data_IF_080874871295
#
_entry.id   IF_080874871295
#
_cell.length_a   1.000
_cell.length_b   1.000
_cell.length_c   1.000
_cell.angle_alpha   90.00
_cell.angle_beta   90.00
_cell.angle_gamma   90.00
#
_symmetry.space_group_name_H-M   'P 1'
#
loop_
_entity.id
_entity.type
_entity.pdbx_description
1 polymer ?
#
# COMPACT_ATOMS: atom_id res chain seq x y z
N UNK A 1 53.88 40.63 -17.48
CA UNK A 1 55.15 40.94 -18.13
C UNK A 1 56.29 39.77 -18.47
N UNK A 2 55.62 39.49 -19.97
CA UNK A 2 56.80 38.38 -20.65
C UNK A 2 55.95 38.63 -22.10
N UNK A 3 55.80 39.67 -22.62
CA UNK A 3 55.57 39.37 -23.75
C UNK A 3 56.59 38.71 -24.64
N UNK A 4 55.87 37.41 -25.36
CA UNK A 4 56.82 36.97 -26.38
C UNK A 4 56.45 37.80 -27.31
N UNK A 5 57.38 38.72 -27.58
CA UNK A 5 57.38 39.38 -29.27
C UNK A 5 57.78 37.85 -29.94
N UNK A 6 57.26 37.42 -30.77
CA UNK A 6 57.10 36.48 -31.66
C UNK A 6 57.81 37.28 -32.91
N UNK A 7 58.70 37.43 -32.98
CA UNK A 7 59.64 38.15 -34.17
C UNK A 7 58.28 38.52 -35.09
N UNK A 8 58.05 39.87 -35.70
CA UNK A 8 57.46 39.49 -37.36
C UNK A 8 58.21 38.43 -38.41
N UNK A 9 59.35 38.82 -38.03
CA UNK A 9 60.17 37.51 -39.02
C UNK A 9 59.86 36.23 -38.96
N UNK A 10 59.37 35.30 -37.97
CA UNK A 10 59.12 34.31 -37.78
C UNK A 10 57.88 33.85 -38.62
N UNK A 11 57.01 34.57 -38.66
CA UNK A 11 55.45 34.33 -39.82
C UNK A 11 55.76 34.89 -41.30
N UNK A 12 56.91 35.61 -41.25
CA UNK A 12 57.11 35.39 -42.48
C UNK A 12 58.25 35.05 -43.05
N UNK A 13 58.85 34.07 -42.14
CA UNK A 13 60.19 33.61 -42.62
C UNK A 13 60.05 32.57 -43.47
N UNK A 14 58.82 31.93 -43.95
CA UNK A 14 58.33 31.08 -45.61
C UNK A 14 58.27 32.05 -46.95
N UNK A 15 58.51 32.83 -46.91
CA UNK A 15 58.45 34.19 -47.39
C UNK A 15 59.80 34.91 -48.53
N UNK A 16 60.34 34.55 -47.35
CA UNK A 16 61.89 34.99 -47.51
C UNK A 16 63.05 33.55 -47.94
N UNK A 17 62.24 32.35 -48.37
CA UNK A 17 63.36 31.47 -48.97
C UNK A 17 63.22 31.17 -50.61
N UNK A 18 64.26 31.30 -50.84
CA UNK A 18 65.07 31.83 -52.73
C UNK A 18 63.92 30.65 -53.00
N UNK A 19 63.37 29.77 -52.94
CA UNK A 19 62.54 28.62 -53.77
C UNK A 19 60.84 29.26 -53.39
N UNK A 20 60.54 30.50 -52.37
CA UNK A 20 59.06 30.63 -52.64
C UNK A 20 58.38 30.70 -53.54
N UNK A 21 57.52 29.80 -54.15
CA UNK A 21 56.73 29.76 -54.93
C UNK A 21 55.57 29.92 -54.28
N UNK A 22 54.87 31.10 -55.16
CA UNK A 22 53.62 32.09 -54.32
C UNK A 22 52.02 31.26 -54.44
N UNK A 23 52.68 30.38 -55.70
CA UNK A 23 51.53 29.65 -56.26
C UNK A 23 50.90 28.45 -55.86
N UNK A 24 52.42 27.66 -55.41
CA UNK A 24 52.45 26.27 -54.09
C UNK A 24 51.37 27.23 -52.53
N UNK A 25 52.29 27.96 -52.31
CA UNK A 25 51.95 28.41 -51.04
C UNK A 25 50.46 29.05 -51.18
N UNK A 26 49.49 29.88 -52.00
CA UNK A 26 48.21 30.44 -52.21
C UNK A 26 47.43 28.87 -52.72
N UNK A 27 47.76 28.24 -53.45
CA UNK A 27 46.84 26.98 -53.04
C UNK A 27 47.07 25.72 -51.91
N UNK A 28 48.18 26.24 -51.23
CA UNK A 28 48.05 25.34 -50.09
C UNK A 28 46.99 25.77 -48.77
N UNK A 29 47.22 27.28 -48.73
CA UNK A 29 46.48 28.12 -47.94
C UNK A 29 44.81 28.32 -48.60
N UNK A 30 44.79 27.66 -49.62
CA UNK A 30 43.27 27.71 -50.49
C UNK A 30 42.58 26.14 -49.47
N UNK A 31 43.61 25.21 -49.74
CA UNK A 31 43.39 23.93 -49.55
C UNK A 31 43.05 23.62 -47.83
N UNK A 32 43.86 24.82 -46.97
CA UNK A 32 43.50 24.48 -45.62
C UNK A 32 42.42 25.75 -45.20
N UNK A 33 42.01 26.18 -46.32
CA UNK A 33 40.66 27.25 -46.22
C UNK A 33 39.24 25.91 -46.07
N UNK A 34 39.80 25.55 -47.26
CA UNK A 34 38.52 24.43 -48.12
C UNK A 34 38.38 22.92 -46.54
N UNK A 35 39.51 22.73 -45.83
CA UNK A 35 39.63 21.66 -44.77
C UNK A 35 38.50 22.70 -44.27
N UNK A 36 38.98 23.74 -43.08
CA UNK A 36 37.99 24.74 -42.42
C UNK A 36 36.86 24.22 -42.92
N UNK A 37 36.53 25.18 -44.04
CA UNK A 37 35.14 24.85 -44.67
C UNK A 37 34.29 23.58 -44.12
N UNK A 38 35.24 22.23 -44.31
CA UNK A 38 34.84 20.90 -44.37
C UNK A 38 34.60 20.86 -43.32
N UNK A 39 35.57 21.21 -42.02
CA UNK A 39 35.30 20.62 -40.99
C UNK A 39 33.62 21.82 -40.13
N UNK A 40 34.06 22.74 -40.35
CA UNK A 40 32.40 23.79 -39.60
C UNK A 40 31.24 22.83 -40.82
N UNK A 41 31.08 22.35 -41.69
CA UNK A 41 29.87 21.64 -42.28
C UNK A 41 29.86 20.37 -41.60
N UNK A 42 31.01 19.50 -41.42
CA UNK A 42 30.58 18.49 -40.42
C UNK A 42 30.40 18.89 -38.53
N UNK A 43 30.76 20.04 -38.45
CA UNK A 43 30.46 20.39 -37.30
C UNK A 43 29.00 20.55 -37.10
N UNK A 44 28.63 21.25 -37.99
CA UNK A 44 26.73 22.00 -38.22
C UNK A 44 26.11 20.58 -38.29
N UNK A 45 26.44 19.70 -39.05
CA UNK A 45 25.78 17.91 -39.23
C UNK A 45 26.21 17.10 -38.01
N UNK A 46 26.72 17.68 -37.19
CA UNK A 46 26.99 16.75 -35.77
C UNK A 46 25.81 17.50 -34.91
N UNK A 47 25.76 18.82 -35.07
CA UNK A 47 24.74 19.93 -34.20
C UNK A 47 22.96 19.97 -34.67
N UNK A 48 22.97 19.47 -36.12
CA UNK A 48 21.72 18.98 -36.67
C UNK A 48 21.22 17.45 -36.26
N UNK A 49 21.84 16.33 -36.37
CA UNK A 49 21.87 15.04 -36.01
C UNK A 49 21.43 15.01 -34.42
N UNK A 50 22.75 16.12 -33.77
CA UNK A 50 21.87 16.08 -32.22
C UNK A 50 20.88 16.88 -31.48
N UNK A 51 20.09 17.73 -32.11
CA UNK A 51 18.95 18.17 -32.39
C UNK A 51 17.81 17.61 -32.80
N UNK A 52 18.08 16.70 -34.12
CA UNK A 52 17.31 15.75 -35.06
C UNK A 52 16.73 14.50 -34.01
N UNK A 53 17.79 14.14 -33.40
CA UNK A 53 17.94 13.07 -32.25
C UNK A 53 17.20 13.33 -30.58
N UNK A 54 17.60 14.42 -30.51
CA UNK A 54 16.61 15.65 -29.01
C UNK A 54 15.00 14.82 -29.43
N UNK A 55 14.98 15.61 -30.69
CA UNK A 55 13.36 15.98 -31.28
C UNK A 55 12.30 14.48 -31.23
N UNK A 56 13.59 13.75 -31.39
CA UNK A 56 12.72 12.41 -31.76
C UNK A 56 12.59 11.06 -30.58
N UNK A 57 13.97 11.53 -29.66
CA UNK A 57 14.03 11.04 -28.43
C UNK A 57 12.70 11.81 -27.39
N UNK A 58 12.93 13.28 -27.36
CA UNK A 58 11.11 13.64 -26.87
C UNK A 58 10.13 13.10 -27.17
N UNK A 59 9.99 13.10 -28.68
CA UNK A 59 8.96 12.96 -29.08
C UNK A 59 8.29 11.30 -28.66
N UNK A 60 9.27 10.62 -29.00
CA UNK A 60 9.06 9.01 -27.76
C UNK A 60 8.73 8.76 -26.88
N UNK A 61 8.84 9.80 -26.03
CA UNK A 61 9.11 9.44 -24.63
C UNK A 61 7.40 9.62 -23.77
N UNK A 62 7.18 10.54 -24.34
CA UNK A 62 5.26 10.65 -23.96
C UNK A 62 4.87 9.21 -24.38
N UNK A 63 4.84 8.70 -25.43
CA UNK A 63 4.07 7.22 -26.15
C UNK A 63 4.72 6.31 -25.36
N UNK A 64 5.87 6.18 -24.91
CA UNK A 64 6.15 5.50 -24.37
C UNK A 64 5.95 5.55 -22.36
N UNK A 65 5.62 6.39 -21.83
CA UNK A 65 4.80 6.52 -21.00
C UNK A 65 3.37 6.65 -21.18
N UNK A 66 2.85 6.53 -21.73
CA UNK A 66 1.83 6.40 -21.99
C UNK A 66 1.56 5.32 -22.31
N UNK A 67 2.35 4.57 -23.03
CA UNK A 67 2.46 2.73 -22.76
C UNK A 67 2.56 2.17 -21.85
N UNK A 68 3.36 2.70 -20.99
CA UNK A 68 3.89 2.08 -19.98
C UNK A 68 2.60 2.27 -18.84
N UNK A 69 1.84 3.42 -18.77
CA UNK A 69 0.81 3.38 -17.77
C UNK A 69 -0.71 2.64 -18.54
N UNK A 70 -0.82 2.74 -19.58
CA UNK A 70 -1.88 2.11 -20.19
C UNK A 70 -1.42 0.46 -19.74
N UNK A 71 -0.43 -0.44 -19.74
CA UNK A 71 0.10 -1.31 -19.62
C UNK A 71 -0.13 -1.69 -17.92
N UNK A 72 0.53 -0.75 -16.79
CA UNK A 72 0.03 -0.23 -15.63
C UNK A 72 -1.78 -0.71 -15.57
N UNK A 73 -2.15 -0.15 -15.91
CA UNK A 73 -3.58 -0.05 -16.20
C UNK A 73 -4.65 -1.58 -16.54
N UNK A 74 -3.68 -2.00 -17.30
CA UNK A 74 -3.88 -3.24 -18.10
C UNK A 74 -3.96 -4.33 -17.17
N UNK A 75 -2.60 -3.98 -16.13
CA UNK A 75 -2.22 -5.23 -14.93
C UNK A 75 -3.15 -5.61 -13.97
N UNK A 76 -3.88 -3.65 -13.74
CA UNK A 76 -4.68 -3.63 -12.57
C UNK A 76 -5.99 -4.76 -12.71
N UNK A 77 -6.59 -4.34 -14.12
CA UNK A 77 -8.00 -4.88 -14.66
C UNK A 77 -7.65 -6.47 -14.79
N UNK A 78 -6.35 -6.87 -15.13
CA UNK A 78 -6.08 -8.80 -15.35
C UNK A 78 -6.20 -8.89 -13.89
N UNK A 79 -5.32 -8.35 -12.55
CA UNK A 79 -5.54 -8.84 -11.07
C UNK A 79 -6.97 -8.75 -10.74
N UNK A 80 -7.71 -7.52 -11.11
CA UNK A 80 -9.00 -7.81 -10.84
C UNK A 80 -10.10 -8.69 -11.59
N UNK A 81 -10.06 -9.29 -12.69
CA UNK A 81 -10.23 -10.21 -13.34
C UNK A 81 -10.16 -11.71 -12.63
N UNK A 82 -8.81 -11.36 -11.96
CA UNK A 82 -8.44 -13.19 -11.43
C UNK A 82 -9.12 -13.30 -10.28
N UNK A 83 -9.61 -12.57 -9.54
CA UNK A 83 -9.97 -12.25 -7.99
C UNK A 83 -11.37 -12.68 -8.31
N UNK A 84 -11.98 -12.09 -9.28
CA UNK A 84 -13.51 -11.97 -9.07
C UNK A 84 -13.75 -13.27 -10.10
N UNK A 85 -12.84 -14.04 -10.52
CA UNK A 85 -12.81 -15.47 -11.18
C UNK A 85 -12.45 -16.39 -9.75
N UNK A 86 -12.11 -15.85 -9.10
CA UNK A 86 -11.39 -17.13 -7.40
C UNK A 86 -12.88 -16.71 -7.23
N UNK A 87 -13.37 -15.32 -6.72
CA UNK A 87 -14.34 -15.42 -6.36
C UNK A 87 -15.85 -16.36 -6.46
N UNK A 88 -16.25 -16.08 -7.63
CA UNK A 88 -17.33 -16.79 -8.52
C UNK A 88 -16.92 -18.47 -8.00
N UNK A 89 -15.41 -18.99 -8.50
CA UNK A 89 -15.41 -20.03 -8.24
C UNK A 89 -15.35 -20.83 -6.81
N UNK A 90 -15.18 -19.86 -5.87
CA UNK A 90 -15.46 -20.41 -4.63
C UNK A 90 -17.16 -20.29 -4.15
N UNK A 91 -17.99 -19.57 -4.53
CA UNK A 91 -19.01 -19.68 -4.40
C UNK A 91 -19.77 -20.69 -5.49
N UNK A 92 -19.16 -21.16 -6.77
CA UNK A 92 -19.33 -22.06 -7.31
C UNK A 92 -19.33 -23.10 -6.39
N UNK A 93 -17.94 -23.42 -5.73
CA UNK A 93 -17.52 -24.16 -5.23
C UNK A 93 -18.62 -24.78 -4.00
N UNK A 94 -19.24 -23.42 -3.59
CA UNK A 94 -20.26 -23.61 -2.48
C UNK A 94 -21.77 -24.19 -3.21
N UNK A 95 -21.62 -23.48 -4.36
CA UNK A 95 -23.25 -24.06 -4.62
C UNK A 95 -23.59 -25.47 -5.32
N UNK A 96 -22.36 -26.16 -5.84
CA UNK A 96 -22.04 -27.79 -6.11
C UNK A 96 -21.71 -28.40 -5.09
N UNK A 97 -21.54 -27.74 -3.51
CA UNK A 97 -21.44 -28.90 -3.02
C UNK A 97 -22.82 -29.62 -2.28
N UNK A 98 -22.75 -30.81 -2.48
CA UNK A 98 -23.74 -32.36 -1.97
C UNK A 98 -24.47 -31.35 -0.50
N UNK A 99 -25.89 -31.47 -0.75
CA UNK A 99 -26.23 -30.66 0.67
C UNK A 99 -26.04 -31.33 1.93
N UNK A 100 -25.51 -32.36 2.28
CA UNK A 100 -24.65 -33.01 3.01
C UNK A 100 -23.52 -32.72 3.29
N UNK A 101 -22.51 -31.40 2.58
CA UNK A 101 -21.31 -31.05 2.99
C UNK A 101 -21.78 -30.05 3.85
N UNK A 102 -22.96 -29.31 3.52
CA UNK A 102 -23.98 -27.84 3.86
C UNK A 102 -24.32 -28.10 5.15
N UNK A 103 -24.93 -29.69 5.42
CA UNK A 103 -25.33 -29.84 6.73
C UNK A 103 -24.42 -29.97 7.82
N UNK A 104 -23.00 -30.65 7.11
CA UNK A 104 -21.95 -31.47 8.34
C UNK A 104 -21.20 -29.97 8.55
N UNK A 105 -21.16 -29.20 7.88
CA UNK A 105 -19.94 -27.74 8.01
C UNK A 105 -21.26 -26.17 8.46
N UNK A 106 -22.15 -26.73 8.46
CA UNK A 106 -23.28 -25.24 8.74
C UNK A 106 -24.07 -26.14 10.10
N UNK A 107 -24.65 -26.73 9.48
CA UNK A 107 -25.98 -26.86 10.48
C UNK A 107 -25.81 -27.81 11.44
N UNK A 108 -25.04 -28.78 11.51
CA UNK A 108 -24.50 -29.41 13.03
C UNK A 108 -23.48 -28.72 13.60
N UNK A 109 -22.67 -27.57 13.37
CA UNK A 109 -22.29 -26.66 14.31
C UNK A 109 -23.30 -25.75 15.04
N UNK A 110 -24.06 -25.78 13.93
CA UNK A 110 -25.05 -24.24 14.76
C UNK A 110 -25.86 -25.17 15.59
N UNK A 111 -26.45 -26.34 15.74
CA UNK A 111 -27.42 -27.43 16.48
C UNK A 111 -26.58 -27.26 17.81
N UNK A 112 -25.47 -27.51 17.76
CA UNK A 112 -24.53 -27.89 18.93
C UNK A 112 -24.16 -26.56 19.24
N UNK A 113 -23.99 -25.40 19.18
CA UNK A 113 -23.89 -23.99 19.50
C UNK A 113 -25.44 -23.46 20.18
N UNK A 114 -26.68 -23.99 19.44
CA UNK A 114 -28.02 -23.92 20.21
C UNK A 114 -28.07 -24.76 21.57
N UNK A 115 -27.94 -26.26 21.23
CA UNK A 115 -27.89 -27.48 22.31
C UNK A 115 -26.99 -26.37 23.58
N UNK A 116 -25.57 -26.18 23.42
CA UNK A 116 -24.64 -25.74 24.14
C UNK A 116 -25.09 -23.99 24.82
N UNK A 117 -26.09 -23.17 24.22
CA UNK A 117 -26.51 -22.11 24.77
C UNK A 117 -27.94 -22.19 25.45
N UNK A 118 -28.78 -23.01 25.33
CA UNK A 118 -30.00 -23.39 26.06
C UNK A 118 -28.88 -24.05 27.55
N UNK A 119 -28.01 -24.98 27.31
CA UNK A 119 -27.77 -25.87 29.03
C UNK A 119 -27.19 -24.75 29.31
N UNK A 120 -26.44 -23.34 28.61
CA UNK A 120 -25.85 -22.44 29.46
C UNK A 120 -27.21 -21.56 30.45
N UNK A 121 -27.26 -21.32 29.43
CA UNK A 121 -29.01 -20.90 29.90
C UNK A 121 -29.93 -21.61 30.95
N UNK A 122 -29.82 -22.62 31.19
CA UNK A 122 -30.34 -23.52 32.50
C UNK A 122 -29.42 -23.67 33.65
N UNK A 123 -27.68 -23.71 33.48
CA UNK A 123 -26.82 -23.46 34.29
C UNK A 123 -27.17 -21.93 35.07
N UNK A 124 -27.55 -20.74 34.39
CA UNK A 124 -27.44 -19.20 34.58
C UNK A 124 -28.47 -19.46 35.29
N UNK A 125 -30.08 -19.93 34.83
CA UNK A 125 -31.04 -19.85 36.06
C UNK A 125 -30.56 -20.71 37.25
N UNK A 126 -30.18 -21.75 37.09
CA UNK A 126 -29.58 -22.51 38.72
C UNK A 126 -28.68 -21.69 39.14
N UNK A 127 -27.70 -21.04 38.90
CA UNK A 127 -27.09 -20.16 39.33
C UNK A 127 -27.60 -19.05 40.28
N UNK A 128 -28.38 -18.35 39.05
CA UNK A 128 -29.06 -17.21 39.61
C UNK A 128 -30.00 -17.67 41.01
N UNK A 129 -31.06 -19.20 40.76
CA UNK A 129 -31.38 -19.50 41.52
C UNK A 129 -30.67 -19.97 43.15
N UNK A 130 -29.82 -20.57 43.47
CA UNK A 130 -28.28 -20.93 44.19
C UNK A 130 -28.15 -19.03 45.10
N UNK A 131 -28.15 -17.92 43.83
CA UNK A 131 -27.80 -16.61 44.69
C UNK A 131 -28.63 -16.41 45.60
N UNK A 132 -30.12 -16.40 44.99
CA UNK A 132 -31.43 -16.18 45.54
C UNK A 132 -32.12 -16.92 47.35
N UNK A 133 -31.74 -18.37 46.86
CA UNK A 133 -31.52 -19.36 48.08
C UNK A 133 -30.14 -18.76 49.17
N UNK A 134 -29.22 -18.40 48.66
CA UNK A 134 -28.44 -17.87 49.78
C UNK A 134 -28.30 -17.05 50.31
N UNK A 135 -29.13 -15.67 49.58
CA UNK A 135 -29.61 -14.24 49.96
C UNK A 135 -30.83 -14.43 50.89
N UNK A 136 -31.92 -15.67 50.68
CA UNK A 136 -32.76 -15.58 52.07
C UNK A 136 -32.20 -16.28 52.56
N UNK A 137 -31.20 -17.27 52.96
CA UNK A 137 -30.57 -17.58 53.92
C UNK A 137 -30.21 -16.61 54.85
N UNK A 138 -29.09 -15.80 54.67
CA UNK A 138 -28.28 -14.98 55.20
C UNK A 138 -29.87 -13.94 55.58
N UNK A 139 -30.63 -13.63 55.14
CA UNK A 139 -31.77 -12.85 55.61
C UNK A 139 -31.89 -13.68 56.77
N UNK A 140 -32.69 -14.68 56.16
CA UNK A 140 -33.62 -15.49 57.64
C UNK A 140 -32.47 -15.71 58.62
N UNK A 141 -31.39 -15.55 58.56
CA UNK A 141 -30.30 -16.13 59.70
C UNK A 141 -30.57 -14.88 60.64
N UNK A 142 -30.27 -13.52 59.98
CA UNK A 142 -29.99 -12.11 60.85
C UNK A 142 -31.40 -11.79 61.33
N UNK A 143 -32.19 -12.30 60.54
CA UNK A 143 -34.04 -12.07 61.43
C UNK A 143 -34.01 -12.90 62.33
N UNK A 144 -33.79 -13.76 62.44
CA UNK A 144 -33.32 -14.72 63.97
C UNK A 144 -32.68 -14.55 64.97
N UNK A 145 -31.76 -13.76 64.43
CA UNK A 145 -30.82 -12.60 65.56
C UNK A 145 -30.85 -11.24 65.86
N UNK A 146 -32.18 -11.09 65.04
CA UNK A 146 -32.72 -9.68 65.42
C UNK A 146 -34.00 -9.87 66.59
N UNK A 147 -34.66 -11.28 66.12
CA UNK A 147 -36.14 -11.41 67.22
C UNK A 147 -35.22 -11.97 68.24
N UNK A 148 -33.95 -12.44 68.93
CA UNK A 148 -33.60 -12.88 70.45
C UNK A 148 -33.27 -11.86 70.96
N UNK A 149 -32.69 -10.59 69.76
CA UNK A 149 -32.67 -9.17 70.74
C UNK A 149 -33.49 -9.09 71.15
N UNK A 150 -34.87 -9.22 71.16
CA UNK A 150 -36.31 -8.73 71.68
C UNK A 150 -37.08 -7.31 71.58
N UNK A 151 -37.55 -6.69 72.04
CA UNK A 151 -38.24 -5.39 72.18
C UNK A 151 -37.86 -4.38 70.89
N UNK A 152 -36.25 -4.19 71.43
CA UNK A 152 -35.66 -3.20 70.75
C UNK A 152 -34.90 -3.45 69.63
N UNK A 153 -35.16 -4.44 68.47
CA UNK A 153 -34.52 -4.99 67.15
C UNK A 153 -35.78 -4.82 66.73
N UNK A 154 -37.32 -5.09 67.39
CA UNK A 154 -38.78 -4.97 66.15
C UNK A 154 -38.41 -4.19 64.79
N UNK A 155 -38.23 -2.95 64.99
CA UNK A 155 -38.32 -2.41 63.79
C UNK A 155 -37.01 -2.56 62.61
N UNK A 156 -36.36 -3.45 63.23
CA UNK A 156 -35.03 -4.11 62.07
C UNK A 156 -35.84 -5.23 61.70
N UNK A 157 -36.20 -5.84 62.53
CA UNK A 157 -36.77 -7.36 62.29
C UNK A 157 -37.62 -6.97 60.94
N UNK A 158 -38.43 -5.93 61.01
CA UNK A 158 -39.94 -5.58 60.09
C UNK A 158 -39.04 -5.18 58.78
N UNK A 159 -38.23 -4.37 58.85
CA UNK A 159 -37.12 -3.87 57.19
C UNK A 159 -36.97 -5.64 56.94
N UNK A 160 -36.03 -6.33 57.43
CA UNK A 160 -35.53 -7.80 57.22
C UNK A 160 -36.83 -8.62 56.58
N UNK A 161 -37.25 -8.59 56.92
CA UNK A 161 -39.38 -9.87 56.47
C UNK A 161 -39.45 -8.70 55.46
N UNK A 162 -39.28 -7.61 55.24
CA UNK A 162 -39.94 -6.81 53.99
C UNK A 162 -39.16 -7.03 52.54
N UNK A 163 -37.30 -7.16 53.49
CA UNK A 163 -36.51 -7.32 52.51
C UNK A 163 -36.69 -8.77 52.02
N UNK A 164 -36.95 -9.55 52.67
CA UNK A 164 -37.44 -11.01 52.06
C UNK A 164 -38.52 -11.57 51.16
N UNK A 165 -39.80 -10.35 51.74
CA UNK A 165 -40.77 -10.57 50.97
C UNK A 165 -40.74 -9.85 49.44
N UNK A 166 -39.49 -9.43 48.76
CA UNK A 166 -39.26 -8.64 47.65
C UNK A 166 -38.29 -9.65 47.02
N UNK A 167 -37.58 -10.90 47.53
CA UNK A 167 -36.50 -11.72 47.25
C UNK A 167 -37.57 -13.04 46.72
N UNK A 168 -39.17 -13.11 47.18
CA UNK A 168 -39.75 -14.30 46.83
C UNK A 168 -41.07 -14.10 45.45
#
# INVERSE_FOLDING_TARGET
MKVKSKSFSECYADFFREDFDVKAYTSQSIHQAVIAEQLAKLAQGISQLDKELHLQVVARHEDLLAQATGIESLEVRVMLLKKLSLCVREGEACRGSDPEKIRVKIVDPYNKIVSRTAQLAKLQAACDLLRRIIRILYLSKRLQGQLQGGSREITKAAQSLNELDKDV
#
